data_IF_175595552158
#
_entry.id   IF_175595552158
#
_cell.length_a   1.000
_cell.length_b   1.000
_cell.length_c   1.000
_cell.angle_alpha   90.00
_cell.angle_beta   90.00
_cell.angle_gamma   90.00
#
_symmetry.space_group_name_H-M   'P 1'
#
loop_
_entity.id
_entity.type
_entity.pdbx_description
1 polymer ?
#
# COMPACT_ATOMS: atom_id res chain seq x y z
N UNK A 1 1.14 -17.16 6.80
CA UNK A 1 -0.17 -17.05 7.25
C UNK A 1 -1.24 -16.71 5.87
N UNK A 2 -2.12 -17.13 6.05
CA UNK A 2 -3.47 -16.81 5.13
C UNK A 2 -3.63 -15.11 4.95
N UNK A 3 -4.57 -14.90 3.81
CA UNK A 3 -4.84 -13.37 3.57
C UNK A 3 -6.03 -13.38 4.77
N UNK A 4 -7.00 -14.31 4.77
CA UNK A 4 -7.69 -14.20 6.19
C UNK A 4 -7.01 -13.87 7.39
N UNK A 5 -6.48 -14.34 7.95
CA UNK A 5 -5.34 -14.48 9.18
C UNK A 5 -4.81 -12.75 9.17
N UNK A 6 -4.37 -12.35 7.93
CA UNK A 6 -3.81 -11.09 7.82
C UNK A 6 -5.18 -9.64 8.12
N UNK A 7 -6.35 -10.40 7.35
CA UNK A 7 -7.30 -9.65 7.38
C UNK A 7 -7.48 -9.43 8.70
N UNK A 8 -7.85 -10.34 9.76
CA UNK A 8 -7.73 -10.16 11.50
C UNK A 8 -6.71 -9.13 11.88
N UNK A 9 -5.76 -9.64 11.64
CA UNK A 9 -4.66 -8.60 12.54
C UNK A 9 -4.70 -7.18 11.77
N UNK A 10 -5.05 -6.68 10.40
CA UNK A 10 -5.53 -5.38 10.34
C UNK A 10 -7.18 -4.70 10.50
N UNK A 11 -7.77 -5.60 10.53
CA UNK A 11 -9.31 -5.41 11.90
C UNK A 11 -9.22 -5.09 13.17
N UNK A 12 -7.92 -5.72 13.54
CA UNK A 12 -7.51 -5.18 15.05
C UNK A 12 -6.96 -4.10 15.28
N UNK A 13 -5.84 -4.00 14.33
CA UNK A 13 -5.52 -2.54 14.44
C UNK A 13 -6.07 -1.28 14.25
N UNK A 14 -6.56 -1.43 12.70
CA UNK A 14 -7.09 -0.52 11.81
C UNK A 14 -8.68 -0.65 12.07
N UNK A 15 -9.39 0.62 12.41
CA UNK A 15 -11.03 1.02 12.31
C UNK A 15 -11.14 1.97 12.07
N UNK A 16 -10.66 2.65 11.13
CA UNK A 16 -10.71 3.46 10.17
C UNK A 16 -11.52 2.38 8.75
N UNK A 17 -12.71 2.28 8.14
CA UNK A 17 -13.04 2.19 6.93
C UNK A 17 -12.27 2.52 5.84
N UNK A 18 -11.99 3.81 6.40
CA UNK A 18 -11.13 4.04 4.99
C UNK A 18 -9.77 4.00 4.54
N UNK A 19 -9.10 3.58 5.64
CA UNK A 19 -7.41 2.40 5.96
C UNK A 19 -7.21 1.10 5.08
N UNK A 20 -8.53 0.62 5.97
CA UNK A 20 -8.99 -0.78 5.43
C UNK A 20 -9.61 -0.60 4.03
N UNK A 21 -10.05 0.61 3.86
CA UNK A 21 -10.42 0.47 1.46
C UNK A 21 -9.03 0.50 1.49
N UNK A 22 -7.83 1.77 1.79
CA UNK A 22 -6.91 1.18 1.23
C UNK A 22 -5.86 0.38 1.23
N UNK A 23 -5.68 -0.59 2.32
CA UNK A 23 -5.21 -1.85 1.88
C UNK A 23 -5.92 -2.79 1.20
N UNK A 24 -7.07 -2.73 0.92
CA UNK A 24 -7.66 -3.51 -0.13
C UNK A 24 -7.41 -3.43 -1.45
N UNK A 25 -6.91 -1.75 -1.08
CA UNK A 25 -6.75 -1.09 -3.08
C UNK A 25 -5.39 -1.63 -3.31
N UNK A 26 -4.46 -1.17 -1.93
CA UNK A 26 -3.04 -1.76 -2.57
C UNK A 26 -3.12 -3.32 -2.85
N UNK A 27 -4.15 -4.02 -2.13
CA UNK A 27 -3.94 -5.32 -2.45
C UNK A 27 -4.15 -6.10 -3.96
N UNK A 28 -5.41 -5.29 -4.37
CA UNK A 28 -5.97 -5.36 -5.70
C UNK A 28 -4.89 -5.24 -6.79
N UNK A 29 -4.04 -3.97 -6.17
CA UNK A 29 -2.62 -3.65 -7.39
C UNK A 29 -1.88 -4.81 -7.16
N UNK A 30 -1.32 -5.15 -5.84
CA UNK A 30 -0.30 -5.90 -5.56
C UNK A 30 -0.43 -7.41 -6.20
N UNK A 31 -2.01 -7.93 -5.90
CA UNK A 31 -2.24 -9.30 -6.62
C UNK A 31 -1.99 -9.43 -8.20
N UNK A 32 -2.71 -8.15 -8.78
CA UNK A 32 -2.39 -7.98 -10.25
C UNK A 32 -0.67 -8.14 -10.56
N UNK A 33 0.28 -7.61 -9.83
CA UNK A 33 1.49 -7.50 -10.20
C UNK A 33 2.13 -8.85 -9.76
N UNK A 34 1.75 -9.50 -8.59
CA UNK A 34 1.88 -11.07 -8.69
C UNK A 34 1.74 -11.89 -9.81
N UNK A 35 0.54 -11.63 -10.11
CA UNK A 35 0.10 -12.42 -11.71
C UNK A 35 1.01 -12.04 -12.56
N UNK A 36 1.30 -11.02 -12.69
CA UNK A 36 1.80 -10.44 -14.03
C UNK A 36 3.70 -11.06 -13.90
N UNK A 37 4.36 -10.98 -12.82
CA UNK A 37 5.66 -11.21 -12.41
C UNK A 37 5.62 -12.83 -12.46
N UNK A 38 4.51 -13.69 -12.32
CA UNK A 38 4.55 -14.97 -11.60
C UNK A 38 5.19 -15.17 -10.49
N UNK A 39 4.67 -14.61 -9.54
CA UNK A 39 5.33 -14.90 -8.03
C UNK A 39 4.03 -15.31 -7.12
N UNK A 40 4.07 -15.61 -6.24
CA UNK A 40 2.78 -16.10 -4.99
C UNK A 40 2.26 -14.79 -4.74
N UNK A 41 1.09 -14.84 -5.28
CA UNK A 41 -0.35 -14.21 -4.84
C UNK A 41 -0.66 -13.75 -3.79
N UNK A 42 -0.76 -15.20 -2.72
CA UNK A 42 -0.80 -15.29 -1.61
C UNK A 42 0.27 -14.15 -0.40
N UNK A 43 1.47 -14.33 -0.23
CA UNK A 43 2.30 -13.44 0.37
C UNK A 43 2.43 -12.15 -0.60
N UNK A 44 1.80 -11.49 -2.12
CA UNK A 44 1.49 -10.31 -2.10
C UNK A 44 0.59 -9.45 -1.52
N UNK A 45 -0.47 -10.46 -1.23
CA UNK A 45 -1.93 -9.97 -0.83
C UNK A 45 -2.02 -9.99 0.76
N UNK A 46 -0.92 -10.66 1.50
CA UNK A 46 -0.83 -10.45 2.65
C UNK A 46 0.08 -9.36 3.16
N UNK A 47 1.32 -9.03 2.61
CA UNK A 47 1.67 -7.95 2.43
C UNK A 47 1.30 -6.46 2.04
N UNK A 48 0.30 -6.29 1.00
CA UNK A 48 -0.64 -5.18 0.48
C UNK A 48 -1.48 -5.16 1.79
N UNK A 49 -2.24 -5.94 2.51
CA UNK A 49 -3.08 -5.50 3.55
C UNK A 49 -2.88 -5.72 4.96
N UNK A 50 -1.36 -5.76 5.45
CA UNK A 50 -0.28 -5.35 6.36
C UNK A 50 0.01 -4.17 6.26
N UNK A 51 0.81 -3.84 5.45
CA UNK A 51 1.16 -2.28 5.01
C UNK A 51 1.49 -1.54 5.89
N UNK A 52 0.00 -1.07 6.42
CA UNK A 52 -0.42 0.23 7.14
C UNK A 52 -0.96 -0.57 8.18
N UNK A 53 -0.84 -1.53 8.71
CA UNK A 53 -2.09 -2.00 9.86
C UNK A 53 -1.78 -1.13 11.14
N UNK A 54 -0.47 -0.68 11.64
CA UNK A 54 -0.20 -0.11 12.53
C UNK A 54 -0.52 1.53 12.59
N UNK A 55 -0.71 1.90 11.49
CA UNK A 55 -1.01 3.74 11.50
C UNK A 55 -1.72 4.29 12.10
N UNK A 56 -2.63 3.92 12.51
CA UNK A 56 -3.77 4.28 13.68
C UNK A 56 -3.17 3.96 15.47
N UNK A 57 -2.18 3.21 15.34
CA UNK A 57 -1.44 3.14 16.74
C UNK A 57 -0.05 3.94 16.54
N UNK A 58 0.48 4.63 15.01
CA UNK A 58 2.15 4.62 14.91
C UNK A 58 2.22 5.48 14.03
N UNK A 59 1.38 6.72 14.29
CA UNK A 59 1.05 7.38 12.85
C UNK A 59 2.22 8.48 12.40
N UNK A 60 3.28 8.37 13.02
CA UNK A 60 4.34 9.73 13.41
C UNK A 60 5.73 8.86 12.73
N UNK A 61 6.01 9.52 11.90
CA UNK A 61 7.17 9.27 11.41
C UNK A 61 8.56 9.01 12.79
N UNK A 62 9.59 8.48 12.88
CA UNK A 62 9.48 6.87 12.66
C UNK A 62 8.93 5.84 13.02
N UNK A 63 7.96 6.00 13.87
CA UNK A 63 7.27 5.10 14.64
C UNK A 63 6.58 3.73 13.54
N UNK A 64 5.36 4.46 12.60
CA UNK A 64 5.20 3.59 11.28
C UNK A 64 6.14 3.33 10.42
N UNK A 65 6.46 1.63 9.80
CA UNK A 65 6.16 0.57 10.37
C UNK A 65 7.23 -0.04 11.08
N UNK A 66 8.19 0.88 11.83
CA UNK A 66 9.20 0.68 12.49
C UNK A 66 8.81 -0.12 13.67
N UNK A 67 7.79 0.38 14.65
CA UNK A 67 6.99 -0.47 16.43
C UNK A 67 5.91 -1.12 15.35
N UNK A 68 5.39 -1.12 14.46
CA UNK A 68 4.27 -2.45 13.59
C UNK A 68 5.38 -3.97 13.36
N UNK A 69 6.73 -4.17 12.90
CA UNK A 69 7.21 -4.75 13.01
C UNK A 69 7.17 -6.22 13.81
N UNK A 70 7.88 -5.39 15.03
CA UNK A 70 7.66 -6.56 16.32
C UNK A 70 6.51 -7.25 16.71
N UNK A 71 5.32 -6.52 16.64
CA UNK A 71 3.70 -6.58 16.34
C UNK A 71 3.19 -8.30 15.11
N UNK A 72 3.83 -7.49 13.79
CA UNK A 72 3.76 -8.80 13.47
C UNK A 72 4.67 -9.81 13.39
N UNK A 73 5.94 -9.93 13.84
CA UNK A 73 6.44 -10.62 14.21
C UNK A 73 6.23 -12.02 15.39
N UNK A 74 5.72 -11.24 16.56
CA UNK A 74 4.78 -11.92 17.30
C UNK A 74 3.43 -12.37 16.85
N UNK A 75 2.71 -11.82 15.95
CA UNK A 75 1.80 -13.04 15.16
C UNK A 75 2.42 -13.79 14.10
N UNK A 76 3.24 -13.96 13.65
CA UNK A 76 3.90 -15.26 12.87
C UNK A 76 4.08 -15.41 11.41
N UNK A 77 3.86 -13.35 11.33
CA UNK A 77 4.40 -12.91 10.00
C UNK A 77 5.67 -12.97 9.33
N UNK A 78 5.59 -13.80 8.41
CA UNK A 78 7.03 -13.84 7.54
C UNK A 78 8.28 -13.06 7.46
N UNK A 79 9.47 -13.27 7.42
CA UNK A 79 10.67 -11.91 7.46
C UNK A 79 10.39 -11.31 6.44
N UNK A 80 10.08 -11.99 5.16
CA UNK A 80 10.01 -11.53 3.87
C UNK A 80 9.26 -10.32 3.52
N UNK A 81 7.58 -10.72 4.52
CA UNK A 81 6.56 -9.96 4.46
C UNK A 81 7.16 -8.69 5.18
N UNK A 82 7.43 -8.39 6.81
CA UNK A 82 8.20 -8.12 7.71
C UNK A 82 8.94 -7.01 6.80
N UNK A 83 10.05 -7.33 6.26
CA UNK A 83 11.03 -6.71 5.38
C UNK A 83 10.42 -5.68 4.39
N UNK A 84 9.12 -6.49 3.69
CA UNK A 84 8.57 -5.74 2.68
C UNK A 84 7.81 -4.70 3.18
N UNK A 85 7.19 -4.54 4.16
CA UNK A 85 6.81 -3.41 4.35
C UNK A 85 7.40 -2.63 5.34
N UNK A 86 8.39 -2.69 6.01
CA UNK A 86 9.79 -2.00 6.86
C UNK A 86 10.21 -0.94 5.41
N UNK A 87 10.56 -1.58 4.43
CA UNK A 87 10.89 -1.08 2.79
C UNK A 87 10.01 0.09 2.32
N UNK A 88 8.77 0.29 2.53
CA UNK A 88 8.14 0.74 2.30
C UNK A 88 8.15 2.20 2.68
N UNK A 89 8.16 2.48 3.69
CA UNK A 89 8.43 4.20 4.50
C UNK A 89 9.84 4.34 4.49
N UNK A 90 10.38 5.07 3.17
CA UNK A 90 11.59 5.70 3.17
C UNK A 90 12.56 6.09 4.01
N UNK A 91 12.07 6.44 5.32
CA UNK A 91 12.95 7.02 6.29
C UNK A 91 13.23 5.85 7.55
N UNK A 92 12.64 4.63 6.82
CA UNK A 92 13.30 3.39 7.93
C UNK A 92 14.67 2.87 7.40
N UNK A 93 15.47 3.42 6.19
CA UNK A 93 16.52 3.43 5.95
C UNK A 93 16.86 1.71 5.52
N UNK A 94 15.59 0.87 5.02
CA UNK A 94 15.38 -0.13 4.53
C UNK A 94 15.31 -0.33 3.15
N UNK A 95 16.50 -0.89 2.23
CA UNK A 95 16.59 -0.46 1.30
C UNK A 95 15.55 -1.72 0.36
N UNK A 96 14.49 -0.92 -0.83
CA UNK A 96 13.76 -2.02 -1.60
C UNK A 96 14.78 -2.55 -2.86
N UNK A 97 15.03 -3.94 -2.41
CA UNK A 97 15.58 -4.75 -3.28
C UNK A 97 14.79 -6.15 -4.08
N UNK A 98 13.68 -6.11 -3.67
CA UNK A 98 12.58 -7.72 -4.14
C UNK A 98 11.90 -6.90 -5.29
N UNK A 99 11.12 -7.66 -5.88
CA UNK A 99 9.90 -6.74 -6.98
C UNK A 99 8.85 -6.84 -5.88
N UNK A 100 8.65 -7.59 -4.82
CA UNK A 100 7.38 -7.03 -3.88
C UNK A 100 7.88 -6.10 -2.95
N UNK A 101 8.95 -6.09 -3.16
CA UNK A 101 9.49 -4.18 -1.70
C UNK A 101 9.08 -3.45 -3.08
N UNK A 102 9.84 -3.46 -4.33
CA UNK A 102 9.26 -2.46 -5.15
C UNK A 102 8.16 -1.84 -5.70
N UNK A 103 7.16 -3.11 -6.19
CA UNK A 103 5.61 -2.65 -5.92
C UNK A 103 4.70 -2.16 -5.09
N UNK A 104 4.99 -2.46 -3.72
CA UNK A 104 4.88 -1.98 -2.63
C UNK A 104 4.44 -0.49 -2.91
N UNK A 105 6.10 0.26 -2.72
CA UNK A 105 5.58 1.37 -2.77
C UNK A 105 5.77 1.91 -3.81
N UNK A 106 5.37 1.48 -4.87
CA UNK A 106 4.75 1.91 -6.19
C UNK A 106 3.49 1.94 -6.45
N UNK A 107 2.92 1.22 -5.25
CA UNK A 107 1.10 1.07 -5.68
C UNK A 107 0.76 1.90 -4.02
N UNK A 108 1.12 1.72 -3.22
CA UNK A 108 0.54 2.67 -2.03
C UNK A 108 -0.07 4.04 -2.33
N UNK A 109 1.23 4.78 -2.47
CA UNK A 109 0.32 6.12 -3.10
C UNK A 109 -0.63 6.48 -4.23
N UNK A 110 -0.27 5.36 -5.49
CA UNK A 110 -0.95 5.71 -6.07
C UNK A 110 -2.24 4.66 -5.95
N UNK A 111 -2.50 3.71 -5.43
CA UNK A 111 -3.82 3.42 -4.73
C UNK A 111 -4.64 4.45 -4.26
N UNK A 112 -4.22 5.30 -3.41
CA UNK A 112 -4.95 6.27 -2.65
C UNK A 112 -5.22 7.48 -3.79
N UNK A 113 -4.52 7.75 -4.61
CA UNK A 113 -4.35 8.72 -5.63
C UNK A 113 -5.48 8.38 -7.01
N UNK A 114 -5.87 7.05 -6.97
CA UNK A 114 -7.02 6.10 -7.91
C UNK A 114 -8.37 6.51 -7.09
N UNK A 115 -8.07 6.32 -5.83
CA UNK A 115 -9.16 6.33 -5.40
C UNK A 115 -9.99 8.01 -4.90
N UNK A 116 -9.28 8.40 -4.88
CA UNK A 116 -9.43 10.00 -4.69
C UNK A 116 -10.20 10.25 -6.23
N UNK A 117 -9.43 9.82 -7.26
CA UNK A 117 -9.96 9.84 -8.59
C UNK A 117 -11.11 9.44 -8.86
N UNK A 118 -11.64 8.14 -8.45
CA UNK A 118 -12.38 7.58 -8.14
C UNK A 118 -13.64 8.64 -7.65
N UNK A 119 -13.74 8.95 -6.59
CA UNK A 119 -14.58 9.80 -5.76
C UNK A 119 -15.12 11.31 -6.18
N UNK A 120 -14.40 11.68 -7.24
CA UNK A 120 -14.85 13.00 -8.76
C UNK A 120 -15.70 12.34 -9.17
N UNK A 121 -15.63 11.21 -9.65
CA UNK A 121 -16.41 11.00 -10.46
C UNK A 121 -18.01 10.43 -10.09
N UNK A 122 -19.18 10.61 -11.17
CA UNK A 122 -20.61 11.14 -10.73
C UNK A 122 -20.88 9.69 -9.82
N UNK A 123 -20.34 8.72 -11.00
CA UNK A 123 -20.77 7.55 -9.69
C UNK A 123 -19.97 6.53 -8.66
N UNK A 124 -18.65 7.33 -8.46
CA UNK A 124 -17.98 7.16 -7.26
C UNK A 124 -17.04 6.20 -7.42
N UNK A 125 -17.26 5.67 -8.53
CA UNK A 125 -16.30 4.06 -9.47
C UNK A 125 -15.36 4.32 -9.42
N UNK A 126 -14.08 3.40 -8.98
CA UNK A 126 -13.11 2.69 -9.75
C UNK A 126 -13.16 2.57 -11.48
N UNK A 127 -14.44 2.36 -11.45
CA UNK A 127 -14.58 1.52 -13.10
C UNK A 127 -14.60 2.87 -14.09
N UNK A 128 -14.93 4.09 -13.88
CA UNK A 128 -15.22 5.50 -14.10
C UNK A 128 -13.52 6.31 -14.25
N UNK A 129 -12.56 5.65 -13.57
CA UNK A 129 -10.99 6.09 -13.74
C UNK A 129 -10.48 5.65 -15.05
N UNK A 130 -10.15 6.13 -16.15
CA UNK A 130 -10.10 6.23 -17.37
C UNK A 130 -7.89 7.05 -16.75
N UNK A 131 -6.82 6.24 -17.53
CA UNK A 131 -5.60 6.96 -17.30
C UNK A 131 -5.47 8.00 -17.41
N UNK A 132 -6.03 8.49 -18.34
CA UNK A 132 -5.16 9.95 -19.32
C UNK A 132 -6.17 10.99 -18.03
N UNK A 133 -7.39 10.56 -17.58
CA UNK A 133 -7.98 11.51 -16.17
C UNK A 133 -6.69 11.40 -15.11
N UNK A 134 -6.32 10.14 -14.91
CA UNK A 134 -4.77 10.44 -13.59
C UNK A 134 -4.14 10.85 -14.37
N UNK A 135 -3.58 10.80 -14.91
CA UNK A 135 -2.22 11.79 -15.90
C UNK A 135 -2.78 13.10 -15.79
N UNK A 136 -3.73 13.30 -15.73
CA UNK A 136 -3.71 14.93 -16.06
C UNK A 136 -4.21 15.08 -14.68
N UNK A 137 -4.64 14.93 -13.53
CA UNK A 137 -4.95 15.21 -11.79
C UNK A 137 -3.44 14.54 -11.01
N UNK A 138 -2.06 14.20 -11.87
CA UNK A 138 -0.77 14.21 -11.19
C UNK A 138 -0.56 15.51 -11.34
N UNK A 139 -0.66 16.19 -12.55
CA UNK A 139 -0.52 17.70 -12.36
C UNK A 139 -0.84 18.84 -11.73
N UNK A 140 -2.26 18.54 -10.83
CA UNK A 140 -3.18 18.99 -10.11
C UNK A 140 -2.77 18.63 -9.05
N UNK A 141 -1.79 20.11 -7.97
CA UNK A 141 -1.54 20.02 -6.80
C UNK A 141 -2.22 20.15 -6.20
N UNK A 142 -3.00 20.84 -6.34
CA UNK A 142 -4.00 21.22 -5.41
C UNK A 142 -5.49 20.00 -4.89
N UNK A 143 -5.17 18.81 -6.02
CA UNK A 143 -6.42 17.63 -5.92
C UNK A 143 -5.39 16.43 -5.10
N UNK A 144 -6.20 15.83 -4.03
CA UNK A 144 -5.58 14.81 -3.20
C UNK A 144 -3.82 15.76 -2.61
N UNK A 145 -4.56 16.47 -1.85
CA UNK A 145 -2.70 17.31 -1.63
C UNK A 145 -2.12 16.37 -0.82
N UNK A 146 -2.48 15.47 0.20
CA UNK A 146 -1.81 14.75 0.98
C UNK A 146 -1.19 13.73 0.47
N UNK A 147 -1.13 13.02 -1.14
CA UNK A 147 -0.72 12.09 -1.89
C UNK A 147 0.49 12.78 -2.12
N UNK A 148 1.68 11.58 -1.58
CA UNK A 148 3.00 12.23 -2.64
C UNK A 148 3.58 12.04 -4.13
N UNK A 149 3.57 13.05 -4.77
CA UNK A 149 3.55 12.72 -6.03
C UNK A 149 4.80 12.26 -6.96
N UNK A 150 5.82 12.56 -5.71
CA UNK A 150 7.14 12.50 -5.86
C UNK A 150 7.28 10.75 -5.29
N UNK A 151 6.58 10.66 -4.51
CA UNK A 151 6.65 8.95 -4.39
C UNK A 151 6.19 7.97 -5.39
N UNK A 152 4.86 8.38 -6.24
CA UNK A 152 4.64 8.19 -7.18
C UNK A 152 5.52 7.88 -8.41
N UNK A 153 6.22 8.65 -8.45
CA UNK A 153 7.24 8.94 -10.06
C UNK A 153 7.87 7.97 -9.64
N UNK A 154 9.19 7.84 -8.39
CA UNK A 154 10.10 7.21 -7.55
C UNK A 154 9.63 5.75 -7.85
N UNK A 155 8.10 4.90 -7.23
CA UNK A 155 8.39 3.98 -7.13
C UNK A 155 7.83 3.53 -8.96
N UNK A 156 7.37 4.16 -9.60
CA UNK A 156 7.04 4.00 -10.81
C UNK A 156 8.34 3.76 -12.02
N UNK A 157 9.16 4.26 -11.33
CA UNK A 157 10.76 4.10 -12.20
C UNK A 157 11.41 3.17 -11.32
N UNK A 158 10.83 2.76 -10.22
CA UNK A 158 11.96 1.92 -9.32
C UNK A 158 11.57 -0.11 -9.92
N UNK A 159 10.30 0.08 -10.16
CA UNK A 159 9.79 -1.14 -10.61
C UNK A 159 9.94 -1.44 -11.84
#
# INVERSE_FOLDING_TARGET
MDRNQAWEILCQFTKSDNLRKHALAVEACLVAYARKFGEDEQTWAVTALLHDFDWEIHPQAPDHPVKGEPILAGHGVSEEIRRAILSHATYTGVPRQSLLEKALFACDELAGFLTAVAYVKPGRSIHEVEVDSVKRKLKDKAFARSVNRDDIRAGAAEL
#
